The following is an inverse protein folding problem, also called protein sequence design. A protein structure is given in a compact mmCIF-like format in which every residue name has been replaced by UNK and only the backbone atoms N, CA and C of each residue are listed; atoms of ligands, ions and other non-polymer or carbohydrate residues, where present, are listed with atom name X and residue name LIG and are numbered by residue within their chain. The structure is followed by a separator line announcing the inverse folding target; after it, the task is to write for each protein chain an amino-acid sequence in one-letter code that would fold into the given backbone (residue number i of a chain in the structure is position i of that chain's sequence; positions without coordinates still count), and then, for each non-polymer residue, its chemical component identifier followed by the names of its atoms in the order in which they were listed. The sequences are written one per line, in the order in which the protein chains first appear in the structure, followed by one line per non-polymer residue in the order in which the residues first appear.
data_IF_150326505773
#
_entry.id   IF_150326505773
#
_cell.length_a   1.000
_cell.length_b   1.000
_cell.length_c   1.000
_cell.angle_alpha   90.00
_cell.angle_beta   90.00
_cell.angle_gamma   90.00
#
_symmetry.space_group_name_H-M   'P 1'
#
loop_
_entity.id
_entity.type
_entity.pdbx_description
1 polymer ?
#
# COMPACT_ATOMS: atom_id res chain seq x y z
N UNK A 1 -17.22 11.68 -13.90
CA UNK A 1 -15.88 11.53 -13.71
C UNK A 1 -15.87 9.57 -13.98
N UNK A 2 -16.59 8.90 -13.48
CA UNK A 2 -16.61 7.68 -13.57
C UNK A 2 -16.49 7.15 -14.97
N UNK A 3 -16.63 7.46 -16.23
CA UNK A 3 -15.96 6.67 -17.49
C UNK A 3 -15.08 7.06 -17.56
N UNK A 4 -14.53 8.30 -17.58
CA UNK A 4 -12.28 8.49 -17.23
C UNK A 4 -11.90 7.40 -16.28
N UNK A 5 -12.17 7.11 -15.22
CA UNK A 5 -11.54 6.38 -14.49
C UNK A 5 -11.44 5.31 -15.37
N UNK A 6 -12.80 4.30 -15.71
CA UNK A 6 -12.47 3.30 -16.17
C UNK A 6 -11.90 3.10 -17.40
N UNK A 7 -11.97 3.88 -18.45
CA UNK A 7 -11.13 4.23 -19.17
C UNK A 7 -9.25 3.94 -19.12
N UNK A 8 -8.90 4.41 -17.71
CA UNK A 8 -7.42 4.91 -17.53
C UNK A 8 -7.56 3.15 -16.21
N UNK A 9 -8.07 2.70 -16.43
CA UNK A 9 -8.39 1.75 -15.80
C UNK A 9 -7.86 0.45 -17.11
N UNK A 10 -8.54 0.33 -17.81
CA UNK A 10 -8.14 -0.51 -19.26
C UNK A 10 -6.89 -0.03 -19.54
N UNK A 11 -5.95 1.03 -19.35
CA UNK A 11 -4.76 1.29 -19.42
C UNK A 11 -3.68 1.09 -18.83
N UNK A 12 -4.47 0.74 -17.67
CA UNK A 12 -3.48 0.04 -16.04
C UNK A 12 -3.54 -1.43 -16.97
N UNK A 13 -4.85 -1.98 -17.17
CA UNK A 13 -4.33 -3.64 -17.51
C UNK A 13 -3.94 -3.67 -19.07
N UNK A 14 -3.92 -2.75 -19.85
CA UNK A 14 -3.05 -2.51 -20.85
C UNK A 14 -1.55 -2.54 -20.93
N UNK A 15 -1.06 -1.99 -19.56
CA UNK A 15 0.16 -1.14 -19.61
C UNK A 15 1.26 -2.15 -19.56
N UNK A 16 2.54 -2.19 -20.30
CA UNK A 16 3.70 -3.30 -20.44
C UNK A 16 4.96 -2.60 -20.60
N UNK A 17 4.96 -1.48 -20.07
CA UNK A 17 6.08 -0.57 -19.50
C UNK A 17 5.80 0.82 -18.40
N UNK A 18 6.92 0.91 -18.27
CA UNK A 18 6.39 2.07 -16.86
C UNK A 18 5.93 2.70 -16.89
N UNK A 19 6.28 3.38 -18.04
CA UNK A 19 5.86 4.92 -18.18
C UNK A 19 4.49 5.26 -18.58
N UNK A 20 4.28 4.07 -19.47
CA UNK A 20 2.41 4.00 -19.52
C UNK A 20 1.80 3.97 -18.19
N UNK A 21 1.93 2.86 -17.36
CA UNK A 21 2.18 2.44 -15.75
C UNK A 21 1.72 3.89 -15.61
N UNK A 22 2.67 4.36 -15.05
CA UNK A 22 2.82 5.30 -14.39
C UNK A 22 1.74 6.78 -14.78
N UNK A 23 2.06 6.94 -15.91
CA UNK A 23 1.36 7.97 -16.34
C UNK A 23 -0.48 7.96 -15.87
N UNK A 24 -1.19 6.59 -16.26
CA UNK A 24 -2.68 6.08 -15.90
C UNK A 24 -2.21 6.03 -14.40
N UNK A 25 -1.24 5.31 -13.20
CA UNK A 25 -1.55 5.88 -11.92
C UNK A 25 -1.69 7.42 -11.49
N UNK A 26 -0.90 7.91 -12.31
CA UNK A 26 -0.66 9.37 -11.62
C UNK A 26 -2.02 9.86 -11.69
N UNK A 27 -2.33 9.70 -13.18
CA UNK A 27 -3.72 9.97 -12.79
C UNK A 27 -4.99 9.79 -12.31
N UNK A 28 -5.07 8.92 -11.92
CA UNK A 28 -5.95 8.28 -11.31
C UNK A 28 -5.55 8.25 -9.56
N UNK A 29 -4.57 8.36 -9.03
CA UNK A 29 -3.63 8.92 -7.67
C UNK A 29 -4.15 10.80 -7.34
N UNK A 30 -4.13 11.63 -9.01
CA UNK A 30 -4.37 13.00 -8.56
C UNK A 30 -5.70 12.92 -8.55
N UNK A 31 -7.02 11.94 -9.31
CA UNK A 31 -8.43 11.88 -9.44
C UNK A 31 -8.78 11.64 -7.89
N UNK A 32 -8.28 10.17 -7.37
CA UNK A 32 -9.08 10.14 -6.05
C UNK A 32 -8.27 10.90 -4.78
N UNK A 33 -7.57 12.12 -5.16
CA UNK A 33 -7.19 12.99 -4.03
C UNK A 33 -8.47 14.04 -4.03
N UNK A 34 -8.78 14.31 -5.57
CA UNK A 34 -9.64 15.52 -5.34
C UNK A 34 -10.97 15.31 -5.33
N UNK A 35 -11.65 13.92 -5.66
CA UNK A 35 -13.04 13.28 -6.00
C UNK A 35 -12.93 12.23 -5.03
N UNK A 36 -13.72 12.30 -3.84
CA UNK A 36 -13.62 11.33 -3.09
C UNK A 36 -14.61 10.14 -4.01
N UNK A 37 -15.80 10.27 -4.17
CA UNK A 37 -16.54 9.52 -5.42
C UNK A 37 -15.77 8.66 -5.63
N UNK A 38 -14.75 9.16 -6.58
CA UNK A 38 -13.69 8.40 -7.46
C UNK A 38 -13.13 6.84 -7.13
N UNK A 39 -13.04 6.53 -4.80
CA UNK A 39 -12.80 6.05 -4.68
C UNK A 39 -13.96 4.65 -4.80
N UNK A 40 -15.00 4.72 -4.81
CA UNK A 40 -16.24 4.02 -4.86
C UNK A 40 -15.89 3.44 -6.28
N UNK A 41 -16.00 3.95 -7.53
CA UNK A 41 -15.66 3.53 -8.55
C UNK A 41 -14.68 2.60 -8.90
N UNK A 42 -13.29 2.92 -7.83
CA UNK A 42 -11.69 2.28 -8.02
C UNK A 42 -12.32 0.34 -7.38
N UNK A 43 -13.21 0.89 -6.37
CA UNK A 43 -13.57 -0.63 -5.27
C UNK A 43 -14.12 -1.18 -6.48
N UNK A 44 -15.64 -0.72 -7.37
CA UNK A 44 -16.24 -1.28 -7.69
C UNK A 44 -15.93 -2.44 -8.97
N UNK A 45 -14.67 -1.47 -9.53
CA UNK A 45 -13.54 -1.93 -10.82
C UNK A 45 -12.58 -3.02 -10.14
N UNK A 46 -12.57 -3.26 -8.92
CA UNK A 46 -11.61 -4.25 -8.42
C UNK A 46 -9.84 -3.67 -8.91
N UNK A 47 -10.23 -2.56 -8.44
CA UNK A 47 -9.01 -1.53 -8.96
C UNK A 47 -7.62 -2.18 -8.55
N UNK A 48 -7.81 -2.34 -6.98
CA UNK A 48 -6.32 -2.85 -6.42
C UNK A 48 -5.80 -3.97 -6.90
N UNK A 49 -6.48 -4.99 -7.65
CA UNK A 49 -6.09 -6.30 -7.59
C UNK A 49 -5.77 -5.87 -9.23
N UNK A 50 -5.94 -4.90 -10.20
CA UNK A 50 -5.76 -4.62 -11.36
C UNK A 50 -4.42 -4.10 -11.04
N UNK A 51 -4.31 -2.56 -10.47
CA UNK A 51 -3.10 -2.69 -9.71
C UNK A 51 -1.68 -3.45 -9.47
N UNK A 52 -2.24 -4.16 -8.77
CA UNK A 52 -1.11 -5.11 -7.87
C UNK A 52 -0.90 -6.10 -9.34
N UNK A 53 -1.42 -6.52 -10.23
CA UNK A 53 -1.46 -7.61 -11.25
C UNK A 53 -0.17 -6.63 -12.30
N UNK A 54 -0.44 -5.41 -12.82
CA UNK A 54 -0.36 -4.40 -13.48
C UNK A 54 1.32 -3.99 -13.44
N UNK A 55 1.75 -3.68 -11.82
CA UNK A 55 2.85 -3.94 -11.27
C UNK A 55 3.52 -4.68 -11.41
N UNK A 56 3.11 -5.85 -10.88
CA UNK A 56 4.00 -7.10 -11.08
C UNK A 56 4.72 -7.60 -12.43
N UNK A 57 4.12 -7.04 -13.64
CA UNK A 57 4.29 -7.31 -14.93
C UNK A 57 6.00 -6.90 -14.90
N UNK A 58 6.63 -7.83 -15.97
CA UNK A 58 8.37 -7.40 -16.25
C UNK A 58 8.16 -5.78 -16.80
N UNK A 59 9.31 -4.90 -15.98
CA UNK A 59 9.38 -3.70 -16.67
C UNK A 59 8.41 -3.09 -16.62
N UNK A 60 7.79 -3.01 -15.50
CA UNK A 60 6.33 -2.11 -14.76
C UNK A 60 6.92 -1.90 -13.36
N UNK A 61 7.47 -2.37 -12.92
CA UNK A 61 8.17 -1.87 -11.31
C UNK A 61 9.18 -0.66 -11.32
N UNK A 62 8.81 0.22 -10.76
CA UNK A 62 9.95 1.50 -10.23
C UNK A 62 9.48 2.20 -9.17
N UNK A 63 9.57 3.08 -8.45
CA UNK A 63 9.94 3.60 -7.08
C UNK A 63 8.70 4.53 -7.33
N UNK A 64 8.62 5.31 -8.77
CA UNK A 64 7.19 6.30 -8.87
C UNK A 64 5.91 5.57 -9.41
N UNK A 65 5.92 4.87 -9.90
CA UNK A 65 5.04 3.39 -9.49
C UNK A 65 4.17 3.28 -8.19
N UNK A 66 5.27 2.71 -7.25
CA UNK A 66 5.26 2.39 -5.48
C UNK A 66 4.26 3.82 -5.44
N UNK A 67 5.03 5.01 -5.44
CA UNK A 67 4.57 6.32 -5.09
C UNK A 67 2.84 6.68 -5.33
N UNK A 68 2.78 6.21 -6.52
CA UNK A 68 1.40 6.36 -7.13
C UNK A 68 0.32 5.54 -6.61
N UNK A 69 0.45 4.71 -6.44
CA UNK A 69 -0.36 2.73 -5.92
C UNK A 69 -0.55 3.25 -4.46
N UNK A 70 0.60 3.44 -4.02
CA UNK A 70 0.50 3.90 -2.01
C UNK A 70 -0.47 5.44 -2.47
N UNK A 71 -0.43 6.07 -2.80
CA UNK A 71 -1.27 7.19 -2.62
C UNK A 71 -2.52 7.12 -2.85
N UNK A 72 -3.03 6.16 -4.08
CA UNK A 72 -4.37 5.60 -4.18
C UNK A 72 -5.17 4.81 -3.00
N UNK A 73 -3.82 4.02 -2.54
CA UNK A 73 -4.10 2.47 -1.85
C UNK A 73 -4.30 3.28 0.06
N UNK A 74 -3.72 4.83 0.19
CA UNK A 74 -3.85 5.25 1.22
C UNK A 74 -5.91 5.81 1.33
N UNK A 75 -5.96 6.31 -0.10
CA UNK A 75 -7.19 7.37 -0.28
C UNK A 75 -8.13 5.53 -0.16
N UNK A 76 -8.39 4.77 -0.47
CA UNK A 76 -9.13 3.53 -0.58
C UNK A 76 -9.33 3.02 0.83
N UNK A 77 -7.68 2.91 1.64
CA UNK A 77 -8.08 2.84 3.48
C UNK A 77 -8.76 4.00 3.86
N UNK A 78 -9.01 5.49 3.48
CA UNK A 78 -9.65 6.37 4.06
C UNK A 78 -10.54 6.40 3.70
N UNK A 79 -11.52 5.71 2.81
CA UNK A 79 -12.70 5.70 2.15
C UNK A 79 -13.58 4.06 2.79
N UNK A 80 -12.60 3.81 3.91
CA UNK A 80 -13.14 2.11 4.73
C UNK A 80 -12.58 1.18 3.34
N UNK A 81 -12.19 1.08 2.66
CA UNK A 81 -12.71 -0.04 1.82
C UNK A 81 -11.48 -1.10 2.18
N UNK A 82 -10.88 -1.15 3.43
CA UNK A 82 -9.75 -2.50 4.19
C UNK A 82 -10.10 -3.40 3.66
N UNK A 83 -11.36 -4.11 3.35
CA UNK A 83 -10.88 -5.51 3.21
C UNK A 83 -11.05 -5.69 1.99
N UNK A 84 -11.42 -4.76 1.04
CA UNK A 84 -10.88 -5.02 -0.90
C UNK A 84 -9.21 -4.61 -0.67
N UNK A 85 -8.47 -3.66 0.14
CA UNK A 85 -7.38 -3.98 0.33
C UNK A 85 -6.76 -5.37 0.71
N UNK A 86 -7.27 -5.54 1.65
CA UNK A 86 -6.85 -7.26 2.11
C UNK A 86 -7.01 -8.24 1.40
N UNK A 87 -8.44 -7.85 0.68
CA UNK A 87 -8.36 -9.72 -0.02
C UNK A 87 -8.32 -9.29 -1.47
N UNK A 88 -7.91 -8.32 -1.73
CA UNK A 88 -7.16 -7.95 -2.81
C UNK A 88 -5.46 -8.08 -2.90
N UNK A 89 -4.64 -8.30 -2.05
CA UNK A 89 -3.40 -8.74 -1.90
C UNK A 89 -2.80 -6.89 -1.58
N UNK A 90 -3.20 -6.65 -0.86
CA UNK A 90 -2.69 -5.20 -0.83
C UNK A 90 -1.38 -4.97 0.49
N UNK A 91 -1.84 -5.75 1.36
CA UNK A 91 -0.76 -5.99 2.23
C UNK A 91 0.52 -6.78 2.21
N UNK A 92 0.19 -7.39 1.26
CA UNK A 92 1.71 -8.30 0.95
C UNK A 92 2.63 -7.09 -0.02
N UNK A 93 2.01 -6.64 -0.59
CA UNK A 93 2.69 -5.69 -1.10
C UNK A 93 3.30 -4.38 -0.26
N UNK A 94 2.45 -4.33 0.61
CA UNK A 94 2.63 -3.06 1.51
C UNK A 94 3.70 -3.05 2.51
N UNK A 95 3.88 -4.72 2.92
CA UNK A 95 4.61 -5.37 3.88
C UNK A 95 6.10 -5.37 2.62
N UNK A 96 6.48 -5.91 1.90
CA UNK A 96 7.36 -5.95 0.74
C UNK A 96 8.20 -4.55 0.86
N UNK A 97 7.57 -3.51 0.44
CA UNK A 97 7.67 -2.27 0.19
C UNK A 97 8.41 -1.21 1.06
N UNK A 98 8.06 -1.56 2.76
CA UNK A 98 8.98 -1.78 3.86
C UNK A 98 10.51 -1.71 3.63
N UNK A 99 10.49 -3.41 2.65
CA UNK A 99 12.31 -3.35 3.03
C UNK A 99 13.02 -2.84 1.23
N UNK A 100 12.12 -2.06 0.81
CA UNK A 100 12.37 -1.32 -0.20
C UNK A 100 14.01 -0.61 -0.08
N UNK A 101 15.36 -0.92 -0.36
CA UNK A 101 16.35 0.08 0.01
C UNK A 101 17.31 0.13 -1.50
N UNK A 102 17.42 1.61 -1.83
CA UNK A 102 17.98 2.12 -2.71
C UNK A 102 18.86 3.08 -2.60
N UNK A 103 20.26 2.95 -2.19
CA UNK A 103 21.51 3.86 -2.46
C UNK A 103 20.95 5.16 -2.85
N UNK A 104 21.24 5.04 -4.04
CA UNK A 104 21.39 5.67 -5.67
C UNK A 104 19.60 6.75 -5.18
N UNK A 105 18.91 6.41 -4.80
CA UNK A 105 17.09 6.70 -4.51
C UNK A 105 16.88 6.87 -3.24
N UNK A 106 17.86 6.84 -2.32
CA UNK A 106 17.49 6.48 -1.06
C UNK A 106 16.50 7.94 -0.33
N UNK A 107 16.34 8.99 -0.85
CA UNK A 107 15.47 9.78 -0.33
C UNK A 107 13.43 9.40 -1.31
N UNK A 108 13.81 8.54 -2.22
CA UNK A 108 12.56 8.26 -2.81
C UNK A 108 12.50 7.09 -1.86
N UNK A 109 12.95 6.03 -1.58
CA UNK A 109 12.34 4.72 -1.00
C UNK A 109 12.22 5.50 0.51
N UNK A 110 12.31 6.36 1.06
CA UNK A 110 12.22 6.73 2.46
C UNK A 110 10.57 7.34 2.46
N UNK A 111 10.51 8.06 1.41
CA UNK A 111 8.72 9.05 0.79
C UNK A 111 7.63 7.29 0.46
N UNK A 112 8.49 5.86 -0.34
CA UNK A 112 7.58 5.17 -0.11
C UNK A 112 7.29 4.68 1.16
N UNK A 113 8.56 4.12 2.04
CA UNK A 113 8.16 3.31 3.50
C UNK A 113 7.60 4.13 4.11
N UNK A 114 7.28 5.50 3.99
CA UNK A 114 6.69 6.58 5.30
C UNK A 114 5.41 6.35 4.51
N UNK A 115 4.79 6.20 3.03
CA UNK A 115 3.61 6.18 2.46
C UNK A 115 2.97 4.84 3.20
N UNK A 116 3.78 3.65 2.87
CA UNK A 116 3.33 1.91 3.15
C UNK A 116 3.02 1.90 4.33
N UNK A 117 3.85 3.18 4.93
CA UNK A 117 4.01 2.60 7.23
C UNK A 117 2.29 3.26 7.45
N UNK A 118 1.90 4.38 6.62
CA UNK A 118 0.76 5.16 6.66
C UNK A 118 -0.47 4.12 6.14
N UNK A 119 -0.37 3.93 5.58
CA UNK A 119 -1.49 2.79 4.92
C UNK A 119 -1.83 1.18 6.13
N UNK A 120 -0.39 1.19 6.05
CA UNK A 120 -0.39 -0.18 7.12
C UNK A 120 -1.32 -0.07 8.45
N UNK A 121 -0.36 1.48 8.86
CA UNK A 121 -1.11 1.56 10.03
C UNK A 121 -2.82 1.82 9.94
N UNK A 122 -3.10 2.85 8.86
CA UNK A 122 -4.97 2.69 8.69
C UNK A 122 -5.42 1.15 8.79
N UNK A 123 -4.95 0.24 7.92
CA UNK A 123 -5.11 -1.42 8.02
C UNK A 123 -5.34 -1.37 9.01
N UNK A 124 -4.24 -1.34 9.87
CA UNK A 124 -3.89 -2.06 11.15
C UNK A 124 -5.14 -1.49 11.96
N UNK A 125 -5.35 -0.32 12.01
CA UNK A 125 -6.67 0.34 13.12
C UNK A 125 -7.68 -0.72 12.74
N UNK A 126 -8.35 -1.60 11.90
CA UNK A 126 -9.40 -2.38 12.07
C UNK A 126 -8.95 -3.68 12.51
N UNK A 127 -9.31 -4.57 13.22
CA UNK A 127 -9.21 -5.59 13.64
C UNK A 127 -9.14 -6.85 12.90
N UNK A 128 -10.13 -6.68 11.61
CA UNK A 128 -9.76 -7.61 10.19
C UNK A 128 -7.89 -7.20 9.53
N UNK A 129 -7.53 -6.13 9.65
CA UNK A 129 -6.60 -5.56 8.86
C UNK A 129 -5.23 -6.03 9.61
N UNK A 130 -5.40 -5.86 11.25
CA UNK A 130 -4.47 -6.20 11.70
C UNK A 130 -4.28 -7.94 11.87
N UNK A 131 -4.94 -8.51 11.77
CA UNK A 131 -5.27 -9.88 11.27
C UNK A 131 -4.50 -9.93 10.20
N UNK A 132 -5.03 -9.79 9.17
CA UNK A 132 -4.45 -9.91 7.64
C UNK A 132 -2.85 -9.76 7.86
N UNK A 133 -2.69 -8.49 8.94
CA UNK A 133 -0.81 -8.24 9.04
C UNK A 133 -0.08 -8.96 9.92
N UNK A 134 -1.10 -9.85 10.69
CA UNK A 134 -0.08 -10.61 11.65
C UNK A 134 -0.11 -12.24 10.37
N UNK A 135 -0.98 -12.62 9.85
CA UNK A 135 -0.95 -14.10 8.95
C UNK A 135 -0.38 -13.81 7.75
N UNK A 136 0.10 -12.45 7.69
CA UNK A 136 0.91 -12.38 6.29
C UNK A 136 2.70 -12.26 7.30
N UNK A 137 2.91 -12.68 8.56
CA UNK A 137 4.30 -12.44 9.17
C UNK A 137 4.65 -10.67 9.28
N UNK A 138 3.81 -10.12 9.51
CA UNK A 138 3.81 -8.59 9.48
C UNK A 138 5.01 -8.47 10.70
N UNK A 139 4.85 -8.58 11.86
CA UNK A 139 5.32 -8.62 13.09
C UNK A 139 7.21 -8.96 12.78
N UNK A 140 7.36 -9.80 12.39
CA UNK A 140 8.60 -9.78 12.06
C UNK A 140 9.50 -9.26 10.81
N UNK A 141 8.39 -8.80 9.69
CA UNK A 141 8.67 -7.62 8.77
C UNK A 141 8.98 -6.77 9.15
N UNK A 142 7.56 -6.33 10.20
CA UNK A 142 7.98 -4.56 11.33
C UNK A 142 9.31 -4.38 11.87
N UNK A 143 9.17 -5.29 12.88
CA UNK A 143 10.60 -5.67 13.71
C UNK A 143 11.87 -5.27 13.21
N UNK A 144 11.88 -5.97 12.06
CA UNK A 144 13.11 -6.45 11.39
C UNK A 144 13.73 -4.58 10.72
N UNK A 145 12.21 -3.68 10.49
CA UNK A 145 12.45 -2.57 9.81
C UNK A 145 12.93 -1.18 10.90
N UNK A 146 12.22 -1.63 11.89
CA UNK A 146 12.29 -0.91 13.17
C UNK A 146 13.76 -0.44 13.29
N UNK A 147 14.46 -2.05 13.57
CA UNK A 147 15.50 -1.97 13.85
C UNK A 147 17.11 -1.45 13.06
N UNK A 148 16.23 -0.82 11.87
CA UNK A 148 17.08 -0.22 10.33
C UNK A 148 17.05 1.14 11.10
N UNK A 149 18.22 1.71 11.48
CA UNK A 149 18.57 3.31 11.86
C UNK A 149 18.04 4.17 10.41
N UNK A 150 18.06 3.71 9.29
CA UNK A 150 18.15 4.67 8.32
C UNK A 150 16.34 4.87 7.95
N UNK A 151 15.54 4.62 8.83
CA UNK A 151 14.03 5.08 8.39
C UNK A 151 13.66 5.98 9.27
N UNK A 152 13.01 6.73 8.80
CA UNK A 152 12.31 8.41 9.09
C UNK A 152 11.93 7.56 10.53
N UNK A 153 11.68 8.91 11.64
CA UNK A 153 11.44 8.73 12.82
C UNK A 153 9.50 8.86 12.69
N UNK A 154 8.62 8.79 12.12
CA UNK A 154 7.20 8.68 11.65
C UNK A 154 6.76 7.68 10.67
N UNK A 155 7.83 7.02 10.32
CA UNK A 155 7.58 5.54 9.49
C UNK A 155 7.78 4.28 10.73
N UNK A 156 8.37 5.16 11.71
CA UNK A 156 9.30 4.25 12.69
C UNK A 156 7.92 4.31 14.33
N UNK A 157 7.40 5.67 14.13
CA UNK A 157 6.17 5.82 15.23
C UNK A 157 4.73 4.78 14.52
N UNK A 158 4.79 4.60 13.29
CA UNK A 158 3.53 4.12 12.94
C UNK A 158 4.13 2.50 12.97
N UNK A 159 5.03 2.26 12.64
CA UNK A 159 5.32 0.61 12.82
C UNK A 159 5.42 0.20 14.26
N UNK A 160 5.79 0.95 15.40
CA UNK A 160 6.08 0.78 16.38
C UNK A 160 4.22 0.44 16.89
N UNK A 161 3.44 1.27 17.06
CA UNK A 161 1.81 1.38 16.89
C UNK A 161 1.33 -0.34 16.84
N UNK A 162 1.70 -0.25 15.17
CA UNK A 162 1.26 -1.59 14.65
C UNK A 162 1.53 -2.94 15.55
N UNK A 163 3.04 -2.37 15.81
CA UNK A 163 3.59 -3.68 16.71
C UNK A 163 2.99 -3.80 18.26
N UNK A 164 2.74 -2.80 18.88
CA UNK A 164 2.83 -3.07 20.09
C UNK A 164 0.79 -3.59 20.04
N UNK A 165 -0.36 -3.31 19.18
CA UNK A 165 -1.40 -3.76 18.35
C UNK A 165 -0.84 -5.17 18.45
N UNK A 166 -0.21 -5.44 17.40
CA UNK A 166 -0.22 -7.21 17.65
C UNK A 166 0.26 -7.79 18.53
N UNK A 167 1.29 -7.18 19.23
CA UNK A 167 1.05 -7.97 20.36
C UNK A 167 0.66 -8.22 21.56
N UNK A 168 -0.56 -6.94 21.73
CA UNK A 168 -1.59 -6.83 22.62
C UNK A 168 -2.37 -8.11 21.81
N UNK A 169 -2.44 -8.33 21.27
CA UNK A 169 -3.71 -9.20 20.68
C UNK A 169 -3.22 -10.60 20.74
N UNK A 170 -1.87 -10.64 20.12
CA UNK A 170 -2.22 -11.83 19.49
C UNK A 170 -0.87 -12.98 20.15
N UNK A 171 0.54 -11.73 20.57
CA UNK A 171 1.63 -12.67 21.42
C UNK A 171 0.70 -13.13 22.78
N UNK A 172 -0.13 -12.10 23.48
CA UNK A 172 -0.92 -12.69 24.63
C UNK A 172 -1.64 -13.90 24.41
N UNK A 173 -2.02 -14.19 23.41
CA UNK A 173 -3.09 -15.41 23.02
C UNK A 173 -2.19 -16.50 22.49
N UNK A 174 -0.93 -16.16 22.63
CA UNK A 174 0.41 -17.41 22.75
C UNK A 174 0.55 -17.84 23.99
N UNK A 175 0.53 -17.59 24.99
CA UNK A 175 0.89 -17.70 26.67
C UNK A 175 -0.07 -18.44 27.25
N UNK A 176 -1.48 -18.78 26.73
CA UNK A 176 -2.27 -19.88 27.43
C UNK A 176 -2.08 -21.15 26.61
#
# INVERSE_FOLDING_TARGET
MRKVVIRILEIVDKSKVAESLLLALAALANITMQETETIDVLYEHNAIKRFIQAYKRPKCHNAFIEEQLLTIFISLANGAYIEALIGQGAVDLLLSLLRTHNQKHFNYCKRIQLLATQCLRKIASYGIGLKAIHEMNGYSVITKVIQDNNALIDAKNNLWWITDQLEQKYQLESAV
#
